data_IF_528926301811
#
_entry.id   IF_528926301811
#
_cell.length_a   1.000
_cell.length_b   1.000
_cell.length_c   1.000
_cell.angle_alpha   90.00
_cell.angle_beta   90.00
_cell.angle_gamma   90.00
#
_symmetry.space_group_name_H-M   'P 1'
#
loop_
_entity.id
_entity.type
_entity.pdbx_description
1 polymer ?
#
# COMPACT_ATOMS: atom_id res chain seq x y z
N UNK A 1 26.39 3.90 -11.66
CA UNK A 1 25.67 2.81 -11.41
C UNK A 1 24.42 2.63 -12.49
N UNK A 2 24.52 2.15 -13.71
CA UNK A 2 23.22 2.04 -14.21
C UNK A 2 22.36 0.89 -13.92
N UNK A 3 20.76 0.85 -13.78
CA UNK A 3 19.52 0.23 -13.40
C UNK A 3 19.05 0.61 -14.63
N UNK A 4 18.25 -0.68 -15.20
CA UNK A 4 17.10 -0.88 -15.73
C UNK A 4 16.11 -1.49 -15.33
N UNK A 5 14.59 -1.13 -15.10
CA UNK A 5 13.78 -1.65 -14.25
C UNK A 5 12.39 -1.99 -15.41
N UNK A 6 12.22 -3.05 -15.27
CA UNK A 6 10.79 -3.59 -16.18
C UNK A 6 9.72 -3.64 -15.63
N UNK A 7 8.99 -2.42 -16.30
CA UNK A 7 7.64 -2.56 -15.90
C UNK A 7 6.69 -3.91 -15.87
N UNK A 8 6.03 -4.95 -15.30
CA UNK A 8 5.61 -5.92 -15.90
C UNK A 8 4.27 -5.79 -15.68
N UNK A 9 3.90 -5.01 -14.70
CA UNK A 9 2.04 -4.79 -14.24
C UNK A 9 1.92 -3.30 -14.29
N UNK A 10 0.60 -2.66 -14.21
CA UNK A 10 0.18 -1.63 -14.31
C UNK A 10 -0.57 -1.50 -12.33
N UNK A 11 0.14 -2.09 -11.93
CA UNK A 11 -0.90 -2.30 -10.14
C UNK A 11 -0.03 -1.10 -9.59
N UNK A 12 -1.02 -0.25 -9.10
CA UNK A 12 -0.85 1.05 -8.46
C UNK A 12 0.66 1.11 -7.02
N UNK A 13 0.29 -0.57 -6.63
CA UNK A 13 1.17 -0.68 -5.37
C UNK A 13 2.67 -1.22 -5.93
N UNK A 14 3.00 -0.92 -7.35
CA UNK A 14 4.54 -0.62 -7.83
C UNK A 14 4.72 0.60 -7.69
N UNK A 15 4.06 1.70 -7.62
CA UNK A 15 4.38 3.24 -7.79
C UNK A 15 5.67 3.65 -6.68
N UNK A 16 5.22 3.12 -5.28
CA UNK A 16 6.65 3.53 -4.52
C UNK A 16 7.92 3.07 -5.13
N UNK A 17 7.74 1.75 -5.33
CA UNK A 17 9.47 1.38 -5.67
C UNK A 17 9.90 2.26 -6.91
N UNK A 18 9.15 2.20 -7.98
CA UNK A 18 9.48 2.62 -9.13
C UNK A 18 9.65 4.44 -9.16
N UNK A 19 9.31 4.94 -8.21
CA UNK A 19 9.33 6.87 -7.02
C UNK A 19 10.81 6.89 -6.75
N UNK A 20 11.05 5.56 -5.38
CA UNK A 20 12.52 5.71 -5.28
C UNK A 20 13.60 5.52 -6.30
N UNK A 21 13.40 4.25 -7.67
CA UNK A 21 14.31 4.21 -8.40
C UNK A 21 14.26 5.75 -9.29
N UNK A 22 13.34 6.40 -9.74
CA UNK A 22 13.11 8.00 -9.80
C UNK A 22 13.96 8.85 -9.37
N UNK A 23 13.43 8.74 -7.95
CA UNK A 23 14.72 9.82 -6.84
C UNK A 23 15.82 9.93 -6.65
N UNK A 24 16.23 8.71 -6.78
CA UNK A 24 17.78 7.88 -7.04
C UNK A 24 18.33 8.75 -7.87
N UNK A 25 17.35 8.42 -9.43
CA UNK A 25 18.05 9.04 -10.31
C UNK A 25 18.00 10.59 -10.95
N UNK A 26 17.20 10.84 -10.20
CA UNK A 26 16.96 12.14 -10.21
C UNK A 26 18.02 13.77 -9.51
N UNK A 27 18.87 12.53 -7.87
CA UNK A 27 19.67 12.40 -7.21
C UNK A 27 21.28 12.52 -7.68
N UNK A 28 21.24 11.90 -9.26
CA UNK A 28 22.23 11.63 -9.79
C UNK A 28 22.67 10.32 -9.24
N UNK A 29 22.03 9.97 -8.27
CA UNK A 29 22.69 8.48 -8.07
C UNK A 29 23.02 7.16 -8.74
N UNK A 30 22.06 7.02 -9.50
CA UNK A 30 22.03 5.99 -10.69
C UNK A 30 21.67 6.55 -11.84
N UNK A 31 22.16 5.94 -13.09
CA UNK A 31 21.14 5.67 -14.37
C UNK A 31 20.16 4.81 -14.39
N UNK A 32 18.69 5.34 -14.71
CA UNK A 32 17.59 4.64 -14.37
C UNK A 32 17.04 4.67 -15.87
N UNK A 33 17.23 3.28 -16.94
CA UNK A 33 16.16 3.14 -17.81
C UNK A 33 14.65 2.62 -17.22
N UNK A 34 13.77 2.82 -17.99
CA UNK A 34 12.42 2.28 -17.69
C UNK A 34 11.98 1.53 -18.95
N UNK A 35 11.60 -0.02 -19.31
CA UNK A 35 11.40 -0.31 -19.72
C UNK A 35 9.60 -0.65 -19.81
N UNK A 36 8.72 -0.39 -20.44
CA UNK A 36 7.23 -0.81 -20.52
C UNK A 36 7.07 -1.91 -21.24
N UNK A 37 7.15 -3.26 -20.46
CA UNK A 37 6.61 -4.41 -21.35
C UNK A 37 5.61 -4.95 -20.23
N UNK A 38 4.26 -4.06 -20.21
CA UNK A 38 2.81 -4.26 -19.40
C UNK A 38 2.25 -4.95 -20.53
N UNK A 39 2.41 -4.64 -22.44
CA UNK A 39 1.67 -5.30 -23.13
C UNK A 39 1.89 -6.30 -23.27
N UNK A 40 2.99 -6.88 -23.08
CA UNK A 40 3.77 -8.67 -23.14
C UNK A 40 3.77 -9.24 -22.25
N UNK A 41 3.03 -8.79 -21.07
CA UNK A 41 3.91 -9.63 -19.89
C UNK A 41 2.80 -10.32 -19.53
N UNK A 42 3.14 -11.75 -19.13
CA UNK A 42 2.23 -12.95 -18.97
C UNK A 42 1.76 -12.37 -17.31
N UNK A 43 2.39 -11.82 -16.25
CA UNK A 43 1.69 -11.49 -15.36
C UNK A 43 1.60 -9.74 -15.15
N UNK A 44 0.86 -9.28 -16.20
CA UNK A 44 0.13 -7.98 -16.44
C UNK A 44 -0.91 -7.72 -15.24
N UNK A 45 -1.52 -8.38 -14.36
CA UNK A 45 -2.33 -8.84 -13.75
C UNK A 45 -2.53 -8.73 -12.27
N UNK A 46 -0.80 -9.22 -12.17
CA UNK A 46 -0.35 -9.42 -10.42
C UNK A 46 0.60 -8.32 -10.21
N UNK A 47 1.32 -8.01 -8.98
CA UNK A 47 2.28 -6.60 -9.11
C UNK A 47 2.99 -6.86 -9.01
N UNK A 48 4.19 -7.34 -10.02
CA UNK A 48 5.40 -7.15 -10.58
C UNK A 48 6.32 -6.48 -11.07
N UNK A 49 7.54 -5.80 -10.60
CA UNK A 49 8.52 -5.04 -10.94
C UNK A 49 9.77 -6.05 -11.02
N UNK A 50 10.41 -5.90 -11.69
CA UNK A 50 12.35 -6.17 -12.06
C UNK A 50 12.83 -4.80 -12.29
N UNK A 51 14.07 -5.08 -11.31
CA UNK A 51 14.66 -4.19 -11.52
C UNK A 51 16.20 -5.20 -12.09
N UNK A 52 17.36 -4.47 -13.07
CA UNK A 52 18.49 -4.80 -13.04
C UNK A 52 19.61 -3.89 -13.03
N UNK A 53 20.74 -4.85 -12.28
CA UNK A 53 21.75 -3.68 -12.24
C UNK A 53 23.34 -4.68 -11.82
N UNK A 54 24.28 -4.05 -12.51
CA UNK A 54 25.39 -4.88 -12.28
C UNK A 54 25.47 -6.72 -12.69
N UNK A 55 24.38 -6.58 -13.36
CA UNK A 55 24.37 -8.01 -14.06
C UNK A 55 22.84 -9.12 -12.92
N UNK A 56 23.03 -8.27 -11.51
CA UNK A 56 22.03 -8.56 -10.96
C UNK A 56 20.56 -8.28 -11.01
N UNK A 57 19.61 -9.57 -10.99
CA UNK A 57 18.36 -9.15 -11.42
C UNK A 57 17.41 -9.51 -9.99
N UNK A 58 16.86 -8.37 -9.58
CA UNK A 58 16.11 -7.89 -8.27
C UNK A 58 14.25 -8.17 -8.71
N UNK A 59 13.81 -9.18 -8.07
CA UNK A 59 12.20 -9.09 -8.50
C UNK A 59 11.44 -8.29 -7.32
N UNK A 60 10.22 -7.47 -7.67
CA UNK A 60 9.52 -7.13 -6.49
C UNK A 60 7.99 -7.84 -6.94
N UNK A 61 7.78 -8.51 -5.59
CA UNK A 61 6.78 -8.78 -5.49
C UNK A 61 5.61 -8.40 -4.94
N UNK A 62 4.95 -7.81 -5.18
CA UNK A 62 4.11 -6.69 -4.18
C UNK A 62 2.65 -7.17 -4.05
N UNK A 63 2.16 -8.86 -4.54
CA UNK A 63 1.25 -9.02 -4.26
C UNK A 63 0.58 -8.96 -2.72
N UNK A 64 -0.77 -9.04 -2.56
CA UNK A 64 -1.26 -9.72 -0.90
C UNK A 64 -1.15 -10.89 -0.61
N UNK A 65 -0.22 -11.49 -0.22
CA UNK A 65 -0.36 -12.73 0.08
C UNK A 65 0.94 -13.49 -0.82
N UNK A 66 -0.19 -15.18 -1.10
CA UNK A 66 1.05 -16.13 -1.86
C UNK A 66 -0.01 -16.52 -3.29
N UNK A 67 -1.25 -15.99 -3.41
CA UNK A 67 -2.25 -16.43 -4.43
C UNK A 67 -2.02 -15.71 -5.26
N UNK A 68 -1.32 -16.65 -6.43
CA UNK A 68 -1.44 -16.08 -7.83
C UNK A 68 -2.07 -16.34 -8.68
N UNK A 69 -2.46 -15.69 -9.71
CA UNK A 69 -3.59 -15.96 -10.65
C UNK A 69 -3.55 -16.68 -11.59
N UNK A 70 -1.72 -16.75 -11.88
CA UNK A 70 -1.07 -17.87 -12.78
C UNK A 70 0.20 -18.37 -12.42
N UNK A 71 0.09 -19.21 -11.36
CA UNK A 71 1.51 -19.69 -10.91
C UNK A 71 2.69 -20.49 -11.71
N UNK A 72 1.72 -20.81 -12.70
CA UNK A 72 2.93 -21.47 -13.54
C UNK A 72 3.98 -20.07 -14.40
N UNK A 73 3.49 -19.02 -14.51
CA UNK A 73 4.04 -17.78 -15.14
C UNK A 73 4.61 -16.84 -14.18
N UNK A 74 4.40 -16.84 -12.79
CA UNK A 74 5.45 -16.41 -11.57
C UNK A 74 6.03 -17.08 -11.07
N UNK A 75 6.17 -18.27 -11.25
CA UNK A 75 7.35 -19.15 -10.27
C UNK A 75 8.95 -18.85 -11.41
N UNK A 76 8.59 -19.11 -12.78
CA UNK A 76 9.76 -18.47 -13.53
C UNK A 76 11.06 -17.04 -13.70
N UNK A 77 9.45 -15.98 -13.00
CA UNK A 77 10.40 -15.12 -12.44
C UNK A 77 11.05 -15.18 -11.11
N UNK A 78 10.87 -15.46 -10.42
CA UNK A 78 11.30 -15.95 -9.01
C UNK A 78 12.66 -16.87 -9.38
N UNK A 79 12.53 -18.14 -10.64
CA UNK A 79 14.00 -18.89 -10.76
C UNK A 79 14.31 -17.88 -11.52
N UNK A 80 14.45 -16.64 -12.28
CA UNK A 80 15.39 -16.13 -12.67
C UNK A 80 16.06 -14.98 -12.13
N UNK A 81 15.24 -14.61 -10.89
CA UNK A 81 15.94 -13.99 -9.80
C UNK A 81 17.00 -14.04 -9.22
N UNK A 82 18.18 -13.22 -8.94
CA UNK A 82 18.79 -13.32 -8.08
C UNK A 82 18.36 -13.04 -6.47
N UNK A 83 17.44 -11.91 -6.49
CA UNK A 83 16.79 -11.51 -5.04
C UNK A 83 15.46 -11.02 -5.43
N UNK A 84 14.76 -11.60 -4.34
CA UNK A 84 13.34 -11.14 -4.72
C UNK A 84 13.15 -10.52 -3.23
N UNK A 85 12.35 -9.34 -3.32
CA UNK A 85 11.50 -8.98 -2.41
C UNK A 85 10.21 -8.72 -2.20
N UNK A 86 9.43 -9.10 -1.77
CA UNK A 86 8.58 -9.88 -1.42
C UNK A 86 7.78 -9.15 -0.12
N UNK A 87 6.39 -8.26 -0.33
CA UNK A 87 5.86 -7.55 0.44
C UNK A 87 4.85 -8.50 1.18
N UNK A 88 4.34 -9.23 0.77
CA UNK A 88 3.40 -10.10 2.30
C UNK A 88 4.49 -11.37 2.21
N UNK A 89 5.87 -11.37 3.49
CA UNK A 89 6.43 -11.74 3.80
C UNK A 89 6.18 -12.70 5.15
N UNK A 90 6.52 -14.17 5.01
CA UNK A 90 6.18 -14.99 5.68
C UNK A 90 8.00 -16.24 5.41
N UNK A 91 8.32 -16.30 6.52
CA UNK A 91 9.39 -17.31 6.25
C UNK A 91 8.80 -18.96 6.38
N UNK A 92 7.98 -19.44 6.54
CA UNK A 92 6.85 -20.37 7.06
C UNK A 92 6.62 -20.35 5.25
N UNK A 93 5.80 -19.57 5.30
CA UNK A 93 4.60 -19.73 3.85
C UNK A 93 6.02 -19.76 2.30
N UNK A 94 7.25 -18.91 2.33
CA UNK A 94 7.92 -18.83 1.54
C UNK A 94 8.89 -20.08 1.14
N UNK A 95 8.74 -21.21 2.12
CA UNK A 95 9.22 -22.29 2.38
C UNK A 95 8.16 -23.38 1.94
N UNK A 96 7.46 -23.34 2.16
CA UNK A 96 6.42 -23.92 1.88
C UNK A 96 5.81 -23.73 0.10
N UNK A 97 5.91 -22.56 -0.04
CA UNK A 97 5.09 -22.40 -1.33
C UNK A 97 6.82 -22.46 -2.43
N UNK A 98 7.95 -21.91 -2.20
CA UNK A 98 8.90 -21.53 -3.36
C UNK A 98 9.89 -22.99 -2.84
N UNK A 99 10.27 -23.51 -1.48
CA UNK A 99 11.12 -24.70 -1.50
C UNK A 99 12.53 -23.88 -1.35
N UNK A 100 13.43 -24.28 -2.10
CA UNK A 100 15.21 -23.92 -1.73
C UNK A 100 15.04 -22.96 -2.67
N UNK A 101 13.95 -22.18 -2.93
CA UNK A 101 13.97 -20.72 -3.41
C UNK A 101 13.88 -19.41 -2.48
N UNK A 102 13.21 -20.30 -1.35
CA UNK A 102 12.93 -19.34 -0.33
C UNK A 102 14.16 -18.17 0.16
N UNK A 103 15.29 -18.71 0.35
CA UNK A 103 16.72 -18.36 0.70
C UNK A 103 16.50 -16.63 0.06
N UNK A 104 16.59 -16.82 -1.03
CA UNK A 104 16.49 -15.75 -1.99
C UNK A 104 15.44 -14.15 -1.73
N UNK A 105 14.23 -14.97 -0.86
CA UNK A 105 13.23 -14.07 -0.54
C UNK A 105 13.65 -13.11 0.71
N UNK A 106 13.45 -11.82 0.58
CA UNK A 106 13.69 -10.92 1.90
C UNK A 106 12.57 -10.10 1.84
N UNK A 107 12.01 -9.65 3.21
CA UNK A 107 10.46 -8.97 3.34
C UNK A 107 10.95 -7.29 2.69
N UNK A 108 10.02 -7.04 1.92
CA UNK A 108 9.69 -5.82 1.25
C UNK A 108 9.36 -4.21 2.78
N UNK A 109 8.43 -5.04 3.42
CA UNK A 109 7.45 -4.28 3.92
C UNK A 109 6.56 -3.79 3.35
N UNK A 110 5.53 -2.66 3.84
CA UNK A 110 4.28 -2.20 3.14
C UNK A 110 4.81 -0.92 2.64
N UNK A 111 3.80 -1.04 1.38
CA UNK A 111 4.08 -0.32 0.39
C UNK A 111 2.74 1.05 0.43
N UNK A 112 3.27 2.25 -0.01
CA UNK A 112 2.53 3.34 0.03
C UNK A 112 1.75 3.52 -1.75
N UNK A 113 0.90 4.41 -2.59
CA UNK A 113 0.79 4.57 -3.48
C UNK A 113 1.18 6.11 -3.75
N UNK A 114 2.31 6.39 -4.08
CA UNK A 114 2.88 7.43 -4.15
C UNK A 114 4.15 7.36 -5.86
N UNK A 115 4.05 8.81 -5.97
CA UNK A 115 4.50 8.81 -7.50
C UNK A 115 5.75 9.97 -7.70
N UNK A 116 6.22 9.55 -8.34
CA UNK A 116 7.52 10.81 -9.10
C UNK A 116 6.70 11.63 -10.00
N UNK A 117 6.27 12.99 -10.23
CA UNK A 117 6.25 13.32 -11.20
C UNK A 117 6.63 12.51 -12.49
N UNK A 118 5.96 12.27 -13.69
CA UNK A 118 6.22 11.68 -15.38
C UNK A 118 6.30 10.39 -15.09
N UNK A 119 6.05 9.90 -13.53
CA UNK A 119 5.78 8.06 -13.73
C UNK A 119 5.17 7.48 -14.63
N UNK A 120 5.15 6.46 -15.18
CA UNK A 120 4.41 5.64 -16.45
C UNK A 120 3.08 5.18 -15.42
N UNK A 121 3.61 4.84 -14.26
CA UNK A 121 2.40 4.79 -13.80
C UNK A 121 1.26 5.32 -13.12
N UNK A 122 1.42 6.28 -13.32
CA UNK A 122 0.05 7.02 -13.23
C UNK A 122 -0.99 7.11 -14.21
N UNK A 123 -0.90 6.48 -15.13
CA UNK A 123 -2.18 5.89 -16.00
C UNK A 123 -2.98 6.92 -16.30
N UNK A 124 -3.27 7.83 -17.11
CA UNK A 124 -3.62 8.61 -17.53
C UNK A 124 -3.23 9.20 -18.91
N UNK A 125 -4.47 9.05 -19.91
CA UNK A 125 -4.49 9.82 -21.03
C UNK A 125 -4.50 10.86 -21.55
N UNK A 126 -5.33 11.94 -20.67
CA UNK A 126 -5.33 13.03 -20.41
C UNK A 126 -5.36 14.02 -19.04
N UNK A 127 -5.30 14.91 -19.84
CA UNK A 127 -4.28 16.04 -18.61
C UNK A 127 -6.02 16.36 -17.76
N UNK A 128 -7.19 16.24 -17.59
CA UNK A 128 -8.73 16.58 -17.20
C UNK A 128 -8.45 15.27 -15.73
N UNK A 129 -8.28 14.13 -16.90
CA UNK A 129 -8.10 12.49 -16.03
C UNK A 129 -7.25 12.98 -14.85
N UNK A 130 -5.71 13.07 -15.19
CA UNK A 130 -4.83 12.82 -13.90
C UNK A 130 -5.59 14.24 -12.88
N UNK A 131 -5.80 15.78 -13.62
CA UNK A 131 -6.52 16.85 -12.55
C UNK A 131 -7.37 16.12 -11.68
N UNK A 132 -8.33 15.41 -12.10
CA UNK A 132 -9.47 14.63 -11.23
C UNK A 132 -8.69 13.65 -10.23
N UNK A 133 -7.85 12.97 -10.60
CA UNK A 133 -7.43 12.09 -9.98
C UNK A 133 -6.85 12.55 -8.46
N UNK A 134 -6.21 13.91 -8.93
CA UNK A 134 -5.12 14.84 -8.23
C UNK A 134 -5.60 15.53 -6.81
N UNK A 135 -7.48 15.97 -7.79
CA UNK A 135 -8.16 16.16 -7.03
C UNK A 135 -8.81 15.27 -5.56
N UNK A 136 -9.06 14.60 -6.31
CA UNK A 136 -10.04 13.61 -5.82
C UNK A 136 -8.44 12.58 -4.40
N UNK A 137 -7.24 13.14 -4.37
CA UNK A 137 -5.92 12.40 -3.83
C UNK A 137 -5.79 11.05 -4.59
N UNK A 138 -6.34 10.59 -5.68
CA UNK A 138 -5.81 9.18 -6.14
C UNK A 138 -4.27 9.19 -6.37
N UNK A 139 -3.90 10.29 -6.85
CA UNK A 139 -2.48 10.85 -7.40
C UNK A 139 -1.78 11.07 -6.30
N UNK A 140 -1.27 10.97 -5.33
CA UNK A 140 -0.28 11.78 -4.62
C UNK A 140 1.35 11.49 -4.88
N UNK A 141 2.28 12.20 -4.92
CA UNK A 141 3.50 12.84 -5.03
C UNK A 141 4.25 12.95 -3.66
N UNK A 142 5.84 12.33 -3.69
CA UNK A 142 6.50 12.93 -2.33
C UNK A 142 6.02 13.76 -1.68
N UNK A 143 5.87 14.85 -2.37
CA UNK A 143 5.63 16.13 -1.38
C UNK A 143 4.57 16.19 -0.69
N UNK A 144 3.54 15.25 -1.27
CA UNK A 144 2.27 15.35 -0.55
C UNK A 144 2.25 14.88 1.30
N UNK A 145 3.65 13.45 0.84
CA UNK A 145 3.50 12.97 2.20
C UNK A 145 4.56 13.95 3.33
N UNK A 146 5.50 14.72 2.72
CA UNK A 146 6.18 15.36 2.74
C UNK A 146 5.53 16.62 4.01
N UNK A 147 6.46 16.29 5.16
CA UNK A 147 6.15 17.51 6.01
C UNK A 147 7.33 18.89 6.62
N UNK A 148 7.31 19.29 5.83
CA UNK A 148 8.08 20.74 6.76
C UNK A 148 7.84 20.22 8.19
N UNK A 149 9.04 20.21 9.07
CA UNK A 149 8.87 20.08 10.99
C UNK A 149 8.27 21.82 11.04
N UNK A 150 7.11 21.74 10.91
CA UNK A 150 6.42 23.03 11.14
C UNK A 150 5.20 23.06 12.13
N UNK A 151 6.35 23.80 13.44
CA UNK A 151 4.82 24.00 14.73
C UNK A 151 3.89 22.98 15.10
N UNK A 152 4.27 21.93 15.32
CA UNK A 152 3.69 20.88 16.42
C UNK A 152 2.22 22.13 17.02
N UNK A 153 0.87 22.24 16.70
CA UNK A 153 0.09 22.41 17.27
C UNK A 153 0.07 23.06 18.77
N UNK A 154 0.01 23.66 19.19
CA UNK A 154 -0.50 23.99 21.32
C UNK A 154 -1.03 22.75 21.60
N UNK A 155 -2.21 22.74 20.59
CA UNK A 155 -2.69 21.42 20.92
C UNK A 155 -2.56 20.23 20.45
N UNK A 156 -1.97 18.99 20.95
CA UNK A 156 -1.60 17.63 20.65
C UNK A 156 -2.30 16.67 20.02
N UNK A 157 -2.93 16.42 19.17
CA UNK A 157 -3.73 15.66 17.72
C UNK A 157 -3.08 14.48 18.02
N UNK A 158 -4.58 13.81 18.14
CA UNK A 158 -4.18 11.79 17.92
C UNK A 158 -4.83 11.64 17.09
N UNK A 159 -4.33 10.96 15.93
CA UNK A 159 -4.97 10.63 14.53
C UNK A 159 -5.35 9.14 14.54
N UNK A 160 -6.59 8.56 14.74
CA UNK A 160 -6.75 7.51 14.23
C UNK A 160 -8.23 7.23 12.85
N UNK A 161 -7.96 7.33 12.01
CA UNK A 161 -8.77 6.76 10.87
C UNK A 161 -8.78 5.30 10.25
N UNK A 162 -9.98 4.83 10.59
CA UNK A 162 -10.22 3.57 10.03
C UNK A 162 -11.36 2.57 9.25
N UNK A 163 -11.22 1.75 8.30
CA UNK A 163 -12.67 1.21 7.78
C UNK A 163 -12.95 0.08 9.06
N UNK A 164 -13.97 -0.85 8.75
CA UNK A 164 -14.43 -2.21 8.94
C UNK A 164 -14.43 -2.51 7.55
N UNK A 165 -13.99 -4.00 7.83
CA UNK A 165 -13.87 -5.11 6.57
C UNK A 165 -15.23 -6.28 7.25
N UNK A 166 -16.33 -6.14 6.09
CA UNK A 166 -17.66 -6.55 6.20
C UNK A 166 -17.17 -8.66 5.79
N UNK A 167 -17.48 -9.26 7.02
CA UNK A 167 -16.84 -10.54 7.26
C UNK A 167 -17.88 -11.48 6.26
N UNK A 168 -19.10 -10.89 5.74
CA UNK A 168 -20.28 -11.54 5.18
C UNK A 168 -19.68 -11.49 3.54
N UNK A 169 -18.59 -10.84 3.34
CA UNK A 169 -18.31 -10.53 1.83
C UNK A 169 -18.33 -12.34 1.00
N UNK A 170 -18.14 -12.47 -0.15
CA UNK A 170 -18.39 -14.10 -0.78
C UNK A 170 -16.86 -14.85 -0.52
N UNK A 171 -15.84 -13.58 -0.75
CA UNK A 171 -14.63 -14.16 -1.33
C UNK A 171 -14.23 -14.29 0.68
N UNK A 172 -14.72 -14.21 1.13
CA UNK A 172 -13.83 -14.12 2.88
C UNK A 172 -14.97 -15.17 3.65
N UNK A 173 -15.93 -15.58 3.50
CA UNK A 173 -17.06 -16.41 3.42
C UNK A 173 -16.45 -17.89 3.23
N UNK A 174 -14.97 -18.73 2.16
CA UNK A 174 -14.89 -19.42 2.18
C UNK A 174 -14.33 -20.10 3.04
N UNK A 175 -13.31 -19.31 3.59
CA UNK A 175 -12.06 -19.13 5.10
C UNK A 175 -12.53 -19.33 6.35
N UNK A 176 -13.25 -19.36 7.22
CA UNK A 176 -13.71 -19.53 8.45
C UNK A 176 -12.66 -18.53 9.23
N UNK A 177 -11.28 -18.74 8.96
CA UNK A 177 -9.86 -18.44 9.74
C UNK A 177 -10.12 -17.33 9.46
N UNK A 178 -10.03 -16.39 7.99
CA UNK A 178 -10.27 -15.47 7.76
C UNK A 178 -11.59 -14.63 8.40
N UNK A 179 -12.50 -15.15 8.39
CA UNK A 179 -13.86 -14.06 8.82
C UNK A 179 -13.97 -14.12 10.74
N UNK A 180 -12.92 -14.98 11.04
CA UNK A 180 -12.85 -15.03 12.54
C UNK A 180 -11.70 -13.62 12.75
N UNK A 181 -10.57 -13.08 11.85
CA UNK A 181 -9.70 -12.62 11.78
C UNK A 181 -10.53 -11.24 11.85
N UNK A 182 -11.42 -10.97 10.76
CA UNK A 182 -12.13 -9.82 10.10
C UNK A 182 -12.71 -9.33 11.56
N UNK A 183 -13.40 -10.41 12.03
CA UNK A 183 -13.85 -9.73 13.49
C UNK A 183 -13.26 -9.23 14.63
N UNK A 184 -12.39 -10.34 14.75
CA UNK A 184 -11.08 -9.63 15.95
C UNK A 184 -10.87 -8.29 15.71
N UNK A 185 -10.27 -8.25 14.30
CA UNK A 185 -9.86 -6.62 13.85
C UNK A 185 -11.09 -5.25 13.84
N UNK A 186 -12.27 -5.39 13.07
CA UNK A 186 -12.64 -4.75 13.75
C UNK A 186 -13.85 -4.34 15.00
N UNK A 187 -13.47 -5.61 16.02
CA UNK A 187 -13.68 -5.38 17.48
C UNK A 187 -12.59 -4.39 18.08
N UNK A 188 -11.51 -4.72 17.65
CA UNK A 188 -10.27 -3.96 17.98
C UNK A 188 -10.56 -2.58 17.51
N UNK A 189 -10.75 -2.25 16.72
CA UNK A 189 -10.80 -0.67 15.66
C UNK A 189 -11.91 -0.32 16.53
N UNK A 190 -12.98 -1.15 16.65
CA UNK A 190 -14.57 0.06 17.40
C UNK A 190 -13.92 0.38 18.51
N UNK A 191 -13.60 -0.49 19.55
CA UNK A 191 -12.79 -0.49 21.06
C UNK A 191 -11.95 0.54 21.18
N UNK A 192 -10.69 0.89 20.36
CA UNK A 192 -10.28 1.62 20.05
C UNK A 192 -10.57 3.08 19.62
N UNK A 193 -11.51 3.88 19.07
CA UNK A 193 -12.25 4.30 18.39
C UNK A 193 -12.91 4.92 19.86
N UNK A 194 -13.69 3.94 20.52
CA UNK A 194 -14.33 4.42 21.87
C UNK A 194 -13.33 4.79 22.77
N UNK A 195 -12.14 4.58 22.99
CA UNK A 195 -11.53 4.72 24.01
C UNK A 195 -10.17 5.91 24.05
N UNK A 196 -10.31 5.87 22.61
CA UNK A 196 -9.60 7.45 22.42
C UNK A 196 -10.25 8.66 22.07
N UNK A 197 -11.29 7.95 21.85
CA UNK A 197 -12.54 9.61 22.38
C UNK A 197 -12.88 9.84 23.40
N UNK A 198 -13.04 8.60 24.77
CA UNK A 198 -13.29 8.78 25.56
C UNK A 198 -11.88 9.42 26.67
N UNK A 199 -10.69 9.10 26.07
CA UNK A 199 -9.48 9.46 27.28
C UNK A 199 -9.13 10.92 26.82
N UNK A 200 -9.42 11.41 25.33
CA UNK A 200 -8.57 12.34 24.84
C UNK A 200 -9.92 13.31 23.98
N UNK A 201 -11.10 13.83 24.43
CA UNK A 201 -12.12 14.08 23.88
C UNK A 201 -11.80 15.45 22.99
N UNK A 202 -11.13 15.91 23.32
CA UNK A 202 -10.71 17.67 23.01
C UNK A 202 -9.54 17.10 21.67
N UNK A 203 -8.62 16.33 21.68
CA UNK A 203 -7.45 15.73 21.17
C UNK A 203 -7.42 14.73 19.92
N UNK A 204 -8.26 14.17 20.00
CA UNK A 204 -8.87 12.86 19.06
C UNK A 204 -9.65 13.06 18.27
N UNK A 205 -9.16 12.66 17.06
CA UNK A 205 -9.42 13.23 15.75
C UNK A 205 -9.27 11.62 14.84
N UNK A 206 -10.49 10.65 14.79
CA UNK A 206 -10.74 10.19 14.43
C UNK A 206 -12.02 9.15 14.39
N UNK A 207 -12.41 8.18 13.93
CA UNK A 207 -13.67 7.28 14.10
C UNK A 207 -13.30 6.43 12.48
N UNK A 208 -14.61 5.64 12.45
CA UNK A 208 -14.40 4.29 11.04
C UNK A 208 -15.27 5.29 9.94
N UNK A 209 -14.59 4.52 9.26
CA UNK A 209 -15.37 5.26 7.51
C UNK A 209 -16.38 4.20 7.49
N UNK A 210 -17.22 5.05 6.94
CA UNK A 210 -18.48 5.19 6.42
C UNK A 210 -18.63 3.38 5.60
N UNK A 211 -19.46 2.81 6.25
CA UNK A 211 -19.59 1.13 4.95
C UNK A 211 -21.21 0.89 5.63
N UNK A 212 -21.53 0.12 4.64
CA UNK A 212 -23.40 -0.28 4.80
C UNK A 212 -22.61 -1.35 6.60
N UNK A 213 -22.17 -1.84 6.11
CA UNK A 213 -21.71 -2.52 7.75
C UNK A 213 -20.94 -1.85 9.04
N UNK A 214 -20.29 -0.86 8.91
CA UNK A 214 -20.17 -0.02 9.42
C UNK A 214 -20.92 0.76 10.31
N UNK A 215 -22.14 1.09 9.38
CA UNK A 215 -23.33 1.76 9.80
C UNK A 215 -24.38 0.86 10.78
N UNK A 216 -23.99 -0.38 10.62
CA UNK A 216 -24.99 -1.51 11.34
C UNK A 216 -24.03 -1.72 12.74
N UNK A 217 -22.64 -2.17 12.86
CA UNK A 217 -22.01 -2.48 13.80
C UNK A 217 -22.05 -1.01 14.84
N UNK A 218 -21.63 0.05 14.02
CA UNK A 218 -21.00 1.42 15.30
C UNK A 218 -21.43 2.61 14.39
N UNK A 219 -22.80 2.84 14.28
CA UNK A 219 -23.26 4.27 13.90
C UNK A 219 -22.21 5.45 14.49
N UNK A 220 -22.48 5.88 15.76
CA UNK A 220 -21.84 6.34 16.62
C UNK A 220 -20.35 6.47 15.91
N UNK A 221 -19.67 6.07 15.54
CA UNK A 221 -18.05 6.03 15.56
C UNK A 221 -17.98 6.36 13.82
N UNK A 222 -18.90 6.73 12.87
CA UNK A 222 -19.08 6.83 11.85
C UNK A 222 -18.45 8.30 11.45
N UNK A 223 -17.19 9.06 10.59
CA UNK A 223 -16.84 9.62 10.21
C UNK A 223 -17.53 10.23 8.64
N UNK A 224 -17.76 11.86 8.76
CA UNK A 224 -18.41 11.90 7.42
C UNK A 224 -17.35 11.85 6.56
N UNK A 225 -17.97 11.78 4.89
CA UNK A 225 -17.50 10.87 3.90
C UNK A 225 -16.25 11.37 3.91
N UNK A 226 -16.43 13.21 3.52
CA UNK A 226 -15.32 13.70 3.13
C UNK A 226 -13.94 13.67 4.13
N UNK A 227 -14.19 13.06 5.12
CA UNK A 227 -13.02 12.87 6.01
C UNK A 227 -12.23 12.02 6.40
N UNK A 228 -12.63 10.82 5.08
CA UNK A 228 -11.81 9.68 5.22
C UNK A 228 -11.14 9.97 3.63
N UNK A 229 -11.56 11.47 2.90
CA UNK A 229 -10.51 11.43 1.81
C UNK A 229 -8.92 11.75 2.01
N UNK A 230 -8.00 10.83 1.16
CA UNK A 230 -6.74 10.68 1.34
C UNK A 230 -6.42 12.20 1.25
N UNK A 231 -6.45 13.46 0.58
CA UNK A 231 -6.00 14.37 1.22
C UNK A 231 -6.46 15.35 2.16
N UNK A 232 -7.63 14.89 3.12
CA UNK A 232 -7.71 15.07 3.85
C UNK A 232 -7.13 14.17 5.38
N UNK A 233 -7.34 13.26 5.10
CA UNK A 233 -6.81 12.72 5.92
C UNK A 233 -4.67 12.66 6.16
N UNK A 234 -4.21 13.23 4.55
CA UNK A 234 -2.94 13.42 4.53
C UNK A 234 -2.88 14.65 5.55
N UNK A 235 -3.64 16.10 5.31
CA UNK A 235 -3.57 16.98 6.33
C UNK A 235 -3.21 16.76 7.33
N UNK A 236 -4.14 16.15 8.09
CA UNK A 236 -4.73 15.79 9.38
C UNK A 236 -3.46 15.60 10.11
N UNK A 237 -2.83 13.94 9.03
CA UNK A 237 -1.88 13.24 9.20
C UNK A 237 -0.18 14.27 10.20
N UNK A 238 0.06 15.39 8.71
CA UNK A 238 0.72 16.04 9.43
C UNK A 238 0.67 17.03 10.04
N UNK A 239 -0.60 17.49 10.64
CA UNK A 239 -0.61 18.28 11.82
C UNK A 239 -1.16 17.50 13.19
N UNK A 240 -0.95 15.72 12.91
CA UNK A 240 -0.73 15.27 14.20
C UNK A 240 0.47 14.90 14.98
N UNK A 241 0.59 15.12 16.35
CA UNK A 241 1.42 14.45 16.92
C UNK A 241 2.05 12.86 17.30
N UNK A 242 0.49 12.20 17.06
CA UNK A 242 0.10 10.48 16.99
C UNK A 242 -0.27 10.24 16.17
N UNK A 243 -0.07 9.38 15.52
CA UNK A 243 -0.75 8.78 14.29
C UNK A 243 -0.92 7.21 14.22
N UNK A 244 -1.69 6.86 15.08
CA UNK A 244 -2.38 5.76 15.04
C UNK A 244 -2.18 4.51 13.86
N UNK A 245 -1.61 3.23 13.72
CA UNK A 245 -1.88 2.40 12.78
C UNK A 245 -2.64 1.33 13.02
N UNK A 246 -3.90 0.94 13.23
CA UNK A 246 -4.26 -0.68 13.80
C UNK A 246 -3.88 -2.00 12.54
N UNK A 247 -3.54 -2.78 13.53
CA UNK A 247 -3.27 -4.37 13.14
C UNK A 247 -3.84 -4.40 11.87
N UNK A 248 -3.31 -4.68 10.66
CA UNK A 248 -4.00 -5.47 9.46
C UNK A 248 -3.88 -7.02 9.34
N UNK A 249 -4.76 -7.50 8.08
CA UNK A 249 -4.19 -8.65 8.06
C UNK A 249 -2.69 -9.30 7.52
N UNK A 250 -1.92 -10.22 8.20
CA UNK A 250 -0.88 -10.36 7.92
C UNK A 250 -0.44 -11.39 6.94
#
# INVERSE_FOLDING_TARGET
MKVTVRLLSGADHLSQILTGFQMLSRENKLTLDILDCRKDSPVYQEAFLEAQANGIRILFDLMDGYWYNRPETVFPLYHSADIVFKRSFSSVKNSEVFGAFSEKIHPLGFNYHVFCPGSPLIGTTSKIGFLKKRIKGVTCYVSDYEAKMTHVSARPRILFITRLWDPAEPVVQTDSELVRQWGEINEMRMLLVRKLRAAFPEQFIGGIQDSPFAQTQCPDLILSEHSTWKRIYLHRMKHSKICIASTGLH
#
